data_IF_647805671869
#
_entry.id   IF_647805671869
#
_cell.length_a   1.000
_cell.length_b   1.000
_cell.length_c   1.000
_cell.angle_alpha   90.00
_cell.angle_beta   90.00
_cell.angle_gamma   90.00
#
_symmetry.space_group_name_H-M   'P 1'
#
loop_
_entity.id
_entity.type
_entity.pdbx_description
1 polymer ?
#
# COMPACT_ATOMS: atom_id res chain seq x y z
N UNK A 1 14.64 -3.89 -25.69
CA UNK A 1 15.45 -4.58 -24.29
C UNK A 1 14.78 -4.30 -23.51
N UNK A 2 15.31 -6.08 -22.61
CA UNK A 2 14.38 -6.52 -21.92
C UNK A 2 14.78 -5.94 -20.21
N UNK A 3 13.53 -5.60 -19.74
CA UNK A 3 13.54 -4.06 -18.32
C UNK A 3 14.48 -5.28 -17.14
N UNK A 4 15.53 -5.51 -17.54
CA UNK A 4 16.33 -6.31 -16.17
C UNK A 4 16.53 -5.18 -15.02
N UNK A 5 15.15 -5.87 -14.05
CA UNK A 5 15.33 -5.52 -12.42
C UNK A 5 16.59 -5.39 -12.17
N UNK A 6 16.99 -3.89 -11.14
CA UNK A 6 18.16 -3.68 -10.49
C UNK A 6 18.81 -5.57 -9.56
N UNK A 7 19.94 -5.52 -9.66
CA UNK A 7 20.51 -6.84 -8.86
C UNK A 7 20.43 -6.56 -7.43
N UNK A 8 20.02 -5.85 -6.95
CA UNK A 8 19.92 -5.61 -5.44
C UNK A 8 18.58 -6.13 -5.13
N UNK A 9 17.79 -5.89 -6.11
CA UNK A 9 16.26 -6.93 -5.66
C UNK A 9 16.61 -8.40 -5.56
N UNK A 10 17.65 -8.89 -6.01
CA UNK A 10 17.89 -10.19 -5.69
C UNK A 10 18.90 -10.59 -4.74
N UNK A 11 19.32 -9.81 -4.02
CA UNK A 11 20.26 -10.12 -2.75
C UNK A 11 19.82 -10.76 -2.05
N UNK A 12 19.80 -11.97 -1.93
CA UNK A 12 19.26 -13.00 -0.86
C UNK A 12 19.16 -12.58 0.25
N UNK A 13 19.79 -11.57 0.79
CA UNK A 13 19.77 -11.43 2.63
C UNK A 13 18.89 -10.10 2.95
N UNK A 14 18.26 -9.64 1.58
CA UNK A 14 16.32 -9.18 2.35
C UNK A 14 15.62 -10.40 2.09
N UNK A 15 15.87 -11.23 1.31
CA UNK A 15 15.11 -11.96 1.12
C UNK A 15 14.75 -13.18 2.41
N UNK A 16 15.94 -13.66 2.54
CA UNK A 16 16.43 -14.01 3.72
C UNK A 16 15.61 -13.65 5.00
N UNK A 17 16.26 -11.81 5.52
CA UNK A 17 15.52 -11.37 6.65
C UNK A 17 14.00 -11.89 6.26
N UNK A 18 13.63 -11.39 5.49
CA UNK A 18 12.16 -11.25 5.21
C UNK A 18 11.25 -12.45 5.58
N UNK A 19 12.27 -13.84 5.07
CA UNK A 19 11.73 -15.16 5.56
C UNK A 19 12.13 -15.35 6.96
N UNK A 20 13.27 -15.29 7.49
CA UNK A 20 13.70 -15.25 8.42
C UNK A 20 12.50 -14.54 9.65
N UNK A 21 12.37 -13.44 9.71
CA UNK A 21 11.24 -12.66 10.11
C UNK A 21 9.45 -13.48 10.09
N UNK A 22 9.35 -14.10 9.10
CA UNK A 22 8.27 -14.64 8.53
C UNK A 22 8.29 -16.46 9.21
N UNK A 23 9.31 -16.73 9.16
CA UNK A 23 9.48 -18.06 9.97
C UNK A 23 10.10 -18.54 11.19
N UNK A 24 10.54 -17.13 12.16
CA UNK A 24 10.31 -16.77 13.39
C UNK A 24 9.44 -17.53 14.26
N UNK A 25 9.69 -18.76 14.66
CA UNK A 25 8.34 -19.44 15.93
C UNK A 25 8.13 -18.42 16.92
N UNK A 26 6.67 -17.92 16.92
CA UNK A 26 6.15 -16.89 18.33
C UNK A 26 6.83 -16.93 19.08
N UNK A 27 7.57 -16.22 19.55
CA UNK A 27 8.17 -15.73 20.61
C UNK A 27 7.15 -14.38 21.13
N UNK A 28 5.91 -14.48 21.75
CA UNK A 28 5.39 -13.42 22.19
C UNK A 28 6.76 -11.74 22.62
N UNK A 29 7.03 -11.13 21.58
CA UNK A 29 7.74 -9.57 22.04
C UNK A 29 6.86 -8.92 21.98
N UNK A 30 6.15 -7.81 22.55
CA UNK A 30 5.12 -7.15 22.39
C UNK A 30 5.16 -6.16 21.60
N UNK A 31 6.13 -6.18 20.50
CA UNK A 31 6.37 -5.33 19.73
C UNK A 31 6.64 -5.10 18.20
N UNK A 32 6.41 -6.72 17.92
CA UNK A 32 5.99 -6.58 16.09
C UNK A 32 5.00 -6.01 15.59
N UNK A 33 4.00 -5.09 16.46
CA UNK A 33 2.83 -4.50 15.66
C UNK A 33 2.79 -3.65 15.08
N UNK A 34 3.77 -2.60 15.10
CA UNK A 34 3.41 -0.96 14.62
C UNK A 34 4.67 -0.95 13.46
N UNK A 35 4.94 -1.94 12.38
CA UNK A 35 5.71 -1.65 10.88
C UNK A 35 4.80 -1.60 9.67
N UNK A 36 4.80 0.05 9.36
CA UNK A 36 4.56 0.22 8.56
C UNK A 36 4.43 -0.60 7.16
N UNK A 37 3.47 -1.33 6.51
CA UNK A 37 3.46 -2.11 5.35
C UNK A 37 3.13 -1.38 3.71
N UNK A 38 4.13 -1.66 3.01
CA UNK A 38 3.44 -0.97 1.76
C UNK A 38 3.31 -2.08 0.75
N UNK A 39 1.91 -2.58 0.39
CA UNK A 39 1.66 -3.23 -0.99
C UNK A 39 1.80 -2.66 -2.13
N UNK A 40 2.51 -3.36 -3.02
CA UNK A 40 2.26 -2.36 -4.74
C UNK A 40 2.29 -3.25 -5.73
N UNK A 41 1.33 -3.50 -6.75
CA UNK A 41 0.55 -4.50 -7.35
C UNK A 41 0.27 -3.69 -8.61
N UNK A 42 1.10 -4.47 -9.79
CA UNK A 42 0.32 -4.11 -11.11
C UNK A 42 -0.89 -5.11 -11.33
N UNK A 43 -2.12 -4.35 -11.72
CA UNK A 43 -3.36 -5.54 -11.32
C UNK A 43 -3.56 -5.88 -13.12
N UNK A 44 -2.98 -4.79 -13.85
CA UNK A 44 -3.79 -4.95 -15.04
C UNK A 44 -5.62 -5.11 -15.38
N UNK A 45 -6.06 -4.54 -14.45
CA UNK A 45 -7.27 -4.16 -14.59
C UNK A 45 -8.18 -4.76 -13.49
N UNK A 46 -8.52 -3.92 -12.19
CA UNK A 46 -8.63 -3.99 -11.08
C UNK A 46 -10.30 -4.00 -11.06
N UNK A 47 -11.43 -4.24 -12.07
CA UNK A 47 -12.48 -4.82 -12.33
C UNK A 47 -12.56 -6.23 -12.35
N UNK A 48 -11.65 -6.90 -12.23
CA UNK A 48 -11.35 -8.52 -12.75
C UNK A 48 -11.64 -9.18 -11.09
N UNK A 49 -13.06 -9.86 -11.18
CA UNK A 49 -13.37 -10.59 -9.76
C UNK A 49 -11.71 -11.53 -9.21
N UNK A 50 -11.51 -11.86 -10.44
CA UNK A 50 -10.44 -13.01 -9.86
C UNK A 50 -8.90 -12.40 -8.99
N UNK A 51 -8.43 -11.12 -9.59
CA UNK A 51 -7.75 -10.12 -9.37
C UNK A 51 -8.27 -9.84 -7.49
N UNK A 52 -9.69 -9.09 -7.55
CA UNK A 52 -9.83 -8.69 -6.46
C UNK A 52 -10.28 -10.32 -5.05
N UNK A 53 -10.66 -11.36 -5.82
CA UNK A 53 -10.37 -12.26 -4.76
C UNK A 53 -9.29 -12.56 -4.03
N UNK A 54 -8.07 -12.62 -5.17
CA UNK A 54 -6.71 -12.89 -4.77
C UNK A 54 -5.95 -11.80 -4.00
N UNK A 55 -6.28 -10.48 -4.50
CA UNK A 55 -6.05 -9.16 -3.26
C UNK A 55 -6.63 -9.47 -2.17
N UNK A 56 -7.93 -9.38 -1.71
CA UNK A 56 -8.55 -9.77 -0.74
C UNK A 56 -7.66 -11.13 -0.25
N UNK A 57 -7.11 -12.33 -0.34
CA UNK A 57 -6.80 -13.18 0.57
C UNK A 57 -5.55 -12.34 0.76
N UNK A 58 -4.47 -12.00 0.34
CA UNK A 58 -3.30 -11.37 0.22
C UNK A 58 -3.31 -9.85 1.57
N UNK A 59 -4.62 -9.10 1.27
CA UNK A 59 -4.65 -8.01 2.25
C UNK A 59 -5.19 -8.55 3.73
N UNK A 60 -5.87 -9.75 3.82
CA UNK A 60 -6.14 -10.74 5.15
C UNK A 60 -5.01 -10.89 5.63
N UNK A 61 -3.74 -11.15 5.06
CA UNK A 61 -2.97 -11.87 5.48
C UNK A 61 -1.66 -11.07 5.77
N UNK A 62 -1.85 -10.20 5.05
CA UNK A 62 -0.76 -9.37 5.19
C UNK A 62 -1.07 -7.64 5.59
N UNK A 63 -2.40 -7.23 5.76
CA UNK A 63 -3.03 -5.95 6.12
C UNK A 63 -2.18 -4.79 6.13
N UNK A 64 -1.86 -4.87 4.62
CA UNK A 64 -0.81 -3.24 4.86
C UNK A 64 -1.45 -2.07 4.56
N UNK A 65 -0.69 -1.15 5.77
CA UNK A 65 -0.75 0.05 6.06
C UNK A 65 -1.23 1.19 4.81
N UNK A 66 -0.72 0.39 3.65
CA UNK A 66 -0.79 1.58 2.18
C UNK A 66 -0.80 0.25 1.13
N UNK A 67 -1.76 0.55 0.46
CA UNK A 67 -2.23 -0.15 -1.18
C UNK A 67 -1.83 0.37 -1.75
N UNK A 68 -0.86 0.44 -2.90
CA UNK A 68 -0.60 1.00 -4.20
C UNK A 68 -0.97 -0.12 -5.35
N UNK A 69 -2.08 0.64 -6.23
CA UNK A 69 -2.32 -0.14 -7.13
C UNK A 69 -1.79 0.69 -9.20
N UNK A 70 -1.61 -0.15 -10.03
CA UNK A 70 -1.16 0.36 -11.06
C UNK A 70 -1.61 -0.61 -12.30
N UNK A 71 -1.83 0.28 -13.29
CA UNK A 71 -2.91 -0.48 -14.48
C UNK A 71 -4.52 -0.82 -14.22
N UNK A 72 -5.34 0.05 -13.63
CA UNK A 72 -6.18 -0.30 -12.75
C UNK A 72 -7.00 -0.36 -13.87
N UNK A 73 -7.23 0.32 -14.98
CA UNK A 73 -7.98 0.52 -16.24
C UNK A 73 -9.44 0.98 -15.37
N UNK A 74 -9.09 1.58 -14.19
CA UNK A 74 -10.56 2.22 -13.82
C UNK A 74 -10.07 3.75 -14.00
N UNK A 75 -11.48 4.48 -14.16
CA UNK A 75 -11.77 5.63 -13.85
C UNK A 75 -11.72 6.24 -12.59
N UNK A 76 -12.32 5.66 -11.59
CA UNK A 76 -12.74 6.22 -10.82
C UNK A 76 -12.44 4.55 -9.53
N UNK A 77 -11.72 5.02 -8.23
CA UNK A 77 -11.03 3.34 -7.38
C UNK A 77 -11.92 3.96 -6.01
N UNK A 78 -12.81 4.48 -6.11
CA UNK A 78 -14.02 4.52 -4.71
C UNK A 78 -14.36 2.92 -4.13
N UNK A 79 -15.11 2.22 -5.22
CA UNK A 79 -15.09 0.83 -4.88
C UNK A 79 -14.02 0.45 -4.19
N UNK A 80 -12.61 0.40 -4.44
CA UNK A 80 -11.89 -0.75 -4.05
C UNK A 80 -11.37 0.35 -2.81
N UNK A 81 -11.67 1.36 -2.42
CA UNK A 81 -11.73 1.72 -1.14
C UNK A 81 -12.68 1.00 0.07
N UNK A 82 -13.92 1.08 -0.20
CA UNK A 82 -14.87 -0.19 0.09
C UNK A 82 -14.85 -1.00 0.76
N UNK A 83 -14.52 -1.89 -0.84
CA UNK A 83 -14.74 -3.29 -0.76
C UNK A 83 -13.21 -3.93 0.11
N UNK A 84 -11.88 -2.75 0.42
CA UNK A 84 -11.13 -3.22 0.81
C UNK A 84 -10.51 -2.55 2.19
N UNK A 85 -11.74 -1.60 2.62
CA UNK A 85 -11.66 -1.20 4.01
C UNK A 85 -10.57 -0.15 4.26
N UNK A 86 -10.19 0.10 2.78
CA UNK A 86 -9.34 1.87 3.46
C UNK A 86 -10.37 2.86 3.36
N UNK A 87 -9.67 4.11 3.98
CA UNK A 87 -10.57 4.99 4.16
C UNK A 87 -10.39 6.51 3.31
N UNK A 88 -9.14 6.49 2.69
CA UNK A 88 -8.68 7.47 2.26
C UNK A 88 -7.87 7.15 0.62
N UNK A 89 -7.93 7.23 -0.41
CA UNK A 89 -7.29 7.63 -1.97
C UNK A 89 -6.33 9.15 -2.31
N UNK A 90 -5.15 8.57 -3.16
CA UNK A 90 -4.76 9.43 -4.32
C UNK A 90 -5.03 8.54 -5.40
N UNK A 91 -5.49 9.18 -6.34
CA UNK A 91 -6.13 8.24 -7.76
C UNK A 91 -5.35 9.30 -8.67
N UNK A 92 -4.97 8.70 -10.10
CA UNK A 92 -5.21 9.18 -11.22
C UNK A 92 -6.31 8.20 -11.95
N UNK A 93 -7.11 8.46 -12.82
CA UNK A 93 -8.08 8.01 -13.41
C UNK A 93 -7.37 7.58 -14.95
N UNK A 94 -7.58 6.07 -15.34
CA UNK A 94 -7.45 5.64 -16.20
C UNK A 94 -7.85 6.43 -17.67
N UNK A 95 -7.11 6.50 -18.88
CA UNK A 95 -7.52 7.37 -19.81
C UNK A 95 -8.04 5.98 -21.01
N UNK A 96 -9.23 5.44 -21.00
CA UNK A 96 -9.54 4.24 -22.14
C UNK A 96 -9.00 3.16 -21.37
N UNK A 97 -8.67 2.39 -22.15
CA UNK A 97 -7.64 1.01 -21.30
C UNK A 97 -6.33 1.20 -21.31
N UNK A 98 -6.13 2.48 -20.77
CA UNK A 98 -4.82 2.58 -20.70
C UNK A 98 -4.23 3.21 -19.29
N UNK A 99 -3.70 2.89 -18.61
CA UNK A 99 -3.39 3.53 -16.85
C UNK A 99 -4.05 3.37 -15.75
N UNK A 100 -4.50 4.29 -14.87
CA UNK A 100 -4.85 4.32 -13.77
C UNK A 100 -4.22 3.84 -12.78
N UNK A 101 -4.10 4.19 -11.72
CA UNK A 101 -2.46 4.42 -10.74
C UNK A 101 -4.22 5.01 -9.23
N UNK A 102 -3.45 4.12 -7.99
CA UNK A 102 -3.77 4.14 -6.55
C UNK A 102 -3.59 3.99 -5.61
N UNK A 103 -3.27 5.15 -4.93
CA UNK A 103 -2.86 4.46 -3.52
C UNK A 103 -3.74 5.10 -2.27
N UNK A 104 -3.54 3.65 -1.49
CA UNK A 104 -5.35 3.41 -0.62
C UNK A 104 -4.08 3.43 0.30
N UNK A 105 -4.87 4.02 1.94
CA UNK A 105 -4.82 4.24 3.11
C UNK A 105 -6.07 4.28 4.29
N UNK A 106 -5.54 3.73 5.59
CA UNK A 106 -6.50 3.98 6.20
C UNK A 106 -6.31 5.64 7.17
N UNK A 107 -7.02 6.74 7.18
CA UNK A 107 -6.57 7.39 7.68
C UNK A 107 -6.40 7.92 9.62
N UNK A 108 -7.07 6.75 10.17
CA UNK A 108 -6.71 6.77 11.71
C UNK A 108 -5.02 6.34 11.58
N UNK A 109 -4.62 5.52 10.97
CA UNK A 109 -3.19 4.97 10.57
C UNK A 109 -2.21 5.85 10.19
N UNK A 110 -2.79 6.75 8.90
CA UNK A 110 -1.47 7.27 8.42
C UNK A 110 -1.97 8.88 7.89
N UNK A 111 -1.16 9.70 7.91
CA UNK A 111 -1.45 10.91 7.28
C UNK A 111 -0.66 11.47 6.14
N UNK A 112 -1.41 11.41 4.89
CA UNK A 112 -0.63 11.26 3.30
C UNK A 112 -1.31 12.88 2.99
N UNK A 113 -0.17 13.09 2.83
CA UNK A 113 0.18 14.46 1.64
C UNK A 113 0.64 14.23 0.43
N UNK A 114 -0.17 14.92 -0.72
CA UNK A 114 0.21 14.60 -2.01
C UNK A 114 1.55 15.88 -2.72
N UNK A 115 2.41 15.17 -3.10
CA UNK A 115 3.44 15.54 -3.29
C UNK A 115 2.97 16.21 -5.19
N UNK A 116 3.24 15.37 -5.93
CA UNK A 116 3.00 15.40 -7.18
C UNK A 116 1.86 14.03 -7.80
N UNK A 117 1.15 14.61 -8.44
CA UNK A 117 -0.23 13.19 -9.22
C UNK A 117 0.05 13.96 -10.44
N UNK A 118 0.44 13.15 -11.66
CA UNK A 118 0.25 12.92 -12.56
C UNK A 118 -0.36 11.74 -13.89
N UNK A 119 -0.35 11.91 -14.80
CA UNK A 119 -0.86 10.82 -15.37
C UNK A 119 -0.34 9.33 -15.35
N UNK A 120 1.07 9.73 -14.93
CA UNK A 120 2.03 8.52 -15.03
C UNK A 120 2.52 7.95 -13.27
N UNK A 121 2.18 9.26 -12.59
CA UNK A 121 3.06 8.79 -11.04
C UNK A 121 2.13 9.29 -10.34
N UNK A 122 2.26 8.96 -9.11
CA UNK A 122 1.94 9.44 -7.55
C UNK A 122 3.29 9.65 -6.80
N UNK A 123 3.04 10.85 -5.96
CA UNK A 123 4.16 10.85 -5.23
C UNK A 123 3.38 11.52 -4.25
N UNK A 124 3.77 10.70 -2.84
CA UNK A 124 3.24 11.03 -1.64
C UNK A 124 4.12 11.31 -0.67
N UNK A 125 4.23 12.51 0.58
CA UNK A 125 4.95 12.12 1.79
C UNK A 125 3.53 11.11 2.34
N UNK A 126 4.48 10.64 3.68
CA UNK A 126 3.63 9.72 4.58
C UNK A 126 4.10 10.08 5.97
N UNK A 127 3.38 10.68 7.02
CA UNK A 127 3.43 10.41 8.57
C UNK A 127 2.72 9.31 8.63
N UNK A 128 3.09 8.66 10.08
CA UNK A 128 2.40 7.72 11.13
C UNK A 128 1.53 8.59 12.20
N UNK A 129 0.56 8.26 11.35
CA UNK A 129 -0.38 8.73 13.04
C UNK A 129 -0.39 8.55 14.07
N UNK A 130 0.67 8.99 15.40
CA UNK A 130 0.83 8.41 16.51
C UNK A 130 -0.11 9.75 17.53
N UNK A 131 -0.86 8.35 18.13
CA UNK A 131 -1.92 9.00 19.14
C UNK A 131 -1.13 10.33 20.33
N UNK A 132 -0.63 9.49 20.69
CA UNK A 132 0.48 10.11 21.71
C UNK A 132 1.15 11.08 21.07
N UNK A 133 1.50 11.45 19.73
CA UNK A 133 2.09 13.20 19.67
C UNK A 133 0.77 14.30 19.99
N UNK A 134 -0.34 13.44 19.68
CA UNK A 134 -1.70 14.61 19.87
C UNK A 134 -1.79 15.02 21.29
N UNK A 135 -1.44 14.43 22.24
CA UNK A 135 -1.48 14.75 23.93
C UNK A 135 -0.57 15.79 24.59
N UNK A 136 0.10 16.28 23.65
CA UNK A 136 1.60 17.48 24.26
C UNK A 136 1.19 18.41 23.87
N UNK A 137 -0.19 19.43 23.66
CA UNK A 137 -0.25 20.41 23.39
C UNK A 137 -1.22 21.02 24.97
N UNK A 138 -0.41 22.05 25.29
CA UNK A 138 -0.72 22.34 26.76
C UNK A 138 -1.96 23.35 26.51
N UNK A 139 -3.15 22.75 26.99
CA UNK A 139 -3.98 24.26 27.32
C UNK A 139 -3.60 25.13 28.05
N UNK A 140 -3.65 25.90 27.40
CA UNK A 140 -3.62 27.74 28.10
C UNK A 140 -4.54 27.85 28.90
#
# INVERSE_FOLDING_TARGET
QPFLLPATLYNPRYLLMHLELSLSPERSTPHHEDLMKIMIWNCWGALDQEFRRNLRFLLTWNNPSILCLTKTRMANHTDLLMEFNYTDLIQVAAQGHSGGIVLLWRACDLVVYPVAVTSQEIHASVDVNDPRTQSQHPTT
#
